data_IF_932128859810
#
_entry.id   IF_932128859810
#
_cell.length_a   1.000
_cell.length_b   1.000
_cell.length_c   1.000
_cell.angle_alpha   90.00
_cell.angle_beta   90.00
_cell.angle_gamma   90.00
#
_symmetry.space_group_name_H-M   'P 1'
#
loop_
_entity.id
_entity.type
_entity.pdbx_description
1 polymer ?
#
# COMPACT_ATOMS: atom_id res chain seq x y z
N UNK A 1 38.86 -17.36 30.10
CA UNK A 1 38.68 -16.12 31.14
C UNK A 1 37.64 -15.61 30.37
N UNK A 2 36.70 -15.00 30.47
CA UNK A 2 35.95 -15.01 32.38
C UNK A 2 34.73 -14.70 32.55
N UNK A 3 34.00 -16.09 32.83
CA UNK A 3 32.71 -16.44 34.00
C UNK A 3 32.57 -15.62 34.99
N UNK A 4 31.53 -14.87 35.07
CA UNK A 4 30.85 -14.36 36.35
C UNK A 4 29.32 -14.33 36.66
N UNK A 5 29.40 -15.68 36.96
CA UNK A 5 28.55 -16.12 38.09
C UNK A 5 27.82 -15.27 39.17
N UNK A 6 26.58 -14.76 38.66
CA UNK A 6 25.54 -14.01 40.13
C UNK A 6 24.65 -14.90 40.59
N UNK A 7 24.69 -15.03 41.45
CA UNK A 7 23.58 -15.43 42.46
C UNK A 7 22.56 -14.95 42.84
N UNK A 8 21.43 -15.51 43.12
CA UNK A 8 20.44 -14.72 44.17
C UNK A 8 19.77 -15.51 44.85
N UNK A 9 20.04 -15.18 46.10
CA UNK A 9 19.78 -16.01 47.12
C UNK A 9 17.79 -16.60 47.34
N UNK A 10 17.56 -17.77 47.68
CA UNK A 10 15.99 -17.71 48.16
C UNK A 10 15.69 -17.65 49.69
N UNK A 11 15.37 -16.58 50.14
CA UNK A 11 15.89 -16.08 51.79
C UNK A 11 14.34 -17.30 52.37
N UNK A 12 14.59 -17.93 53.35
CA UNK A 12 13.98 -19.42 53.50
C UNK A 12 13.42 -18.43 55.27
N UNK A 13 11.91 -18.11 54.88
CA UNK A 13 11.98 -16.63 56.19
C UNK A 13 11.17 -18.34 56.99
N UNK A 14 11.98 -18.27 58.71
CA UNK A 14 11.68 -18.66 59.64
C UNK A 14 10.55 -18.53 60.28
N UNK A 15 9.32 -19.19 60.05
CA UNK A 15 7.72 -19.01 61.25
C UNK A 15 8.71 -19.64 62.29
N UNK A 16 8.87 -18.87 63.44
CA UNK A 16 8.50 -19.23 65.48
C UNK A 16 7.21 -18.95 65.05
N UNK A 17 7.08 -20.52 65.83
CA UNK A 17 5.53 -20.43 66.42
C UNK A 17 5.55 -20.24 67.55
N UNK A 18 4.42 -19.50 68.14
CA UNK A 18 4.27 -19.39 70.42
C UNK A 18 3.67 -20.32 70.37
N UNK A 19 4.64 -20.49 71.45
CA UNK A 19 4.27 -21.35 72.55
C UNK A 19 3.06 -21.55 73.24
N UNK A 20 3.09 -23.29 73.20
CA UNK A 20 1.07 -23.69 74.01
C UNK A 20 0.86 -23.07 75.32
N UNK A 21 0.02 -22.15 75.98
CA UNK A 21 -0.30 -21.78 77.57
C UNK A 21 -0.94 -23.13 78.08
N UNK A 22 -0.21 -23.73 78.79
CA UNK A 22 -0.75 -24.99 79.47
C UNK A 22 -2.42 -23.94 80.54
N UNK A 23 -3.31 -24.00 80.52
CA UNK A 23 -4.31 -23.42 81.33
C UNK A 23 -5.34 -23.92 81.29
N UNK A 24 -6.05 -24.84 81.88
CA UNK A 24 -7.44 -25.67 82.54
C UNK A 24 -8.84 -24.69 81.85
N UNK A 25 -9.42 -25.31 81.32
CA UNK A 25 -10.82 -25.08 80.46
C UNK A 25 -11.98 -25.44 81.88
N UNK A 26 -12.70 -24.68 81.91
CA UNK A 26 -13.52 -24.25 82.37
C UNK A 26 -14.62 -23.50 82.76
N UNK A 27 -14.88 -22.21 81.22
CA UNK A 27 -15.90 -21.96 81.37
C UNK A 27 -16.74 -21.00 80.17
N UNK A 28 -17.45 -21.27 80.08
CA UNK A 28 -19.14 -21.20 78.79
C UNK A 28 -19.02 -20.18 78.25
N UNK A 29 -18.31 -19.69 78.76
CA UNK A 29 -18.77 -17.66 78.04
C UNK A 29 -16.91 -17.62 76.75
N UNK A 30 -16.36 -18.50 76.89
CA UNK A 30 -14.96 -18.33 76.49
C UNK A 30 -14.70 -18.99 75.20
N UNK A 31 -15.77 -20.11 74.68
CA UNK A 31 -16.56 -21.02 73.54
C UNK A 31 -17.05 -20.17 72.89
N UNK A 32 -18.19 -19.48 73.21
CA UNK A 32 -18.77 -18.27 72.55
C UNK A 32 -17.63 -17.28 71.86
N UNK A 33 -17.08 -16.85 72.67
CA UNK A 33 -15.92 -15.57 71.94
C UNK A 33 -15.12 -16.38 71.14
N UNK A 34 -14.57 -17.32 71.50
CA UNK A 34 -13.40 -17.90 70.38
C UNK A 34 -14.40 -18.83 69.32
N UNK A 35 -15.38 -19.15 69.14
CA UNK A 35 -16.57 -19.45 68.03
C UNK A 35 -17.07 -17.88 67.14
N UNK A 36 -17.37 -17.01 67.90
CA UNK A 36 -17.65 -15.81 67.22
C UNK A 36 -16.45 -14.58 66.49
N UNK A 37 -15.06 -15.31 67.25
CA UNK A 37 -13.52 -14.90 66.56
C UNK A 37 -13.64 -15.04 65.33
N UNK A 38 -13.69 -16.75 65.26
CA UNK A 38 -13.58 -17.59 64.25
C UNK A 38 -14.97 -17.62 62.84
N UNK A 39 -15.76 -16.87 63.19
CA UNK A 39 -16.83 -16.55 62.04
C UNK A 39 -16.24 -15.37 61.71
N UNK A 40 -15.66 -14.64 61.90
CA UNK A 40 -15.90 -13.29 61.50
C UNK A 40 -14.35 -13.18 60.64
N UNK A 41 -13.01 -14.40 61.15
CA UNK A 41 -12.48 -14.29 60.06
C UNK A 41 -12.70 -14.99 59.32
N UNK A 42 -13.13 -16.00 59.08
CA UNK A 42 -14.09 -16.85 58.09
C UNK A 42 -14.74 -15.71 56.90
N UNK A 43 -15.28 -14.67 57.48
CA UNK A 43 -16.09 -13.91 56.72
C UNK A 43 -15.10 -13.01 56.09
N UNK A 44 -14.19 -12.42 56.53
CA UNK A 44 -12.99 -11.61 56.15
C UNK A 44 -12.26 -12.19 55.19
N UNK A 45 -12.03 -13.50 55.63
CA UNK A 45 -11.15 -14.13 54.15
C UNK A 45 -11.51 -14.66 53.12
N UNK A 46 -13.42 -14.81 53.37
CA UNK A 46 -14.31 -14.52 51.95
C UNK A 46 -14.38 -13.75 51.44
N UNK A 47 -14.13 -12.53 52.14
CA UNK A 47 -14.45 -11.40 51.24
C UNK A 47 -13.00 -11.21 50.47
N UNK A 48 -11.66 -11.69 51.17
CA UNK A 48 -10.48 -11.03 50.59
C UNK A 48 -10.42 -12.08 49.35
N UNK A 49 -10.82 -13.32 49.60
CA UNK A 49 -10.69 -13.98 48.09
C UNK A 49 -11.80 -14.09 46.89
N UNK A 50 -13.34 -13.22 47.11
CA UNK A 50 -14.04 -13.18 46.80
C UNK A 50 -13.26 -11.57 46.01
N UNK A 51 -12.71 -10.36 46.22
CA UNK A 51 -12.20 -9.09 45.94
C UNK A 51 -11.12 -9.66 44.83
N UNK A 52 -9.99 -10.61 45.25
CA UNK A 52 -8.60 -11.74 44.40
C UNK A 52 -9.38 -11.87 43.36
N UNK A 53 -9.92 -12.87 43.33
CA UNK A 53 -10.96 -13.52 42.47
C UNK A 53 -11.61 -12.46 40.90
N UNK A 54 -12.31 -11.49 41.80
CA UNK A 54 -12.80 -10.94 41.02
C UNK A 54 -11.92 -9.57 40.01
N UNK A 55 -11.00 -9.36 40.74
CA UNK A 55 -9.59 -9.00 39.82
C UNK A 55 -8.89 -9.52 39.08
N UNK A 56 -8.55 -10.45 39.95
CA UNK A 56 -8.17 -12.02 38.59
C UNK A 56 -8.91 -11.91 37.50
N UNK A 57 -10.70 -11.80 37.20
CA UNK A 57 -11.57 -12.55 36.31
C UNK A 57 -11.62 -11.28 35.38
N UNK A 58 -11.43 -10.01 35.99
CA UNK A 58 -11.47 -8.46 35.50
C UNK A 58 -9.81 -8.56 34.70
N UNK A 59 -8.90 -8.90 34.80
CA UNK A 59 -7.91 -8.94 34.72
C UNK A 59 -7.34 -10.00 33.39
N UNK A 60 -8.11 -10.84 33.54
CA UNK A 60 -8.09 -12.13 32.33
C UNK A 60 -9.35 -11.79 31.38
N UNK A 61 -10.65 -11.18 31.69
CA UNK A 61 -11.19 -10.68 31.05
C UNK A 61 -11.08 -9.49 29.77
N UNK A 62 -9.83 -8.43 30.38
CA UNK A 62 -9.54 -7.36 29.58
C UNK A 62 -7.89 -7.81 28.93
N UNK A 63 -7.21 -8.43 29.45
CA UNK A 63 -6.10 -9.23 28.11
C UNK A 63 -7.02 -9.38 27.10
N UNK A 64 -7.82 -10.24 26.45
CA UNK A 64 -8.30 -10.41 24.77
C UNK A 64 -8.76 -9.32 24.32
N UNK A 65 -9.32 -8.35 24.67
CA UNK A 65 -9.49 -7.36 24.52
C UNK A 65 -8.88 -6.21 23.66
N UNK A 66 -7.57 -6.14 24.09
CA UNK A 66 -6.14 -5.65 24.33
C UNK A 66 -5.63 -6.40 22.71
N UNK A 67 -5.56 -7.93 22.82
CA UNK A 67 -4.79 -8.55 21.95
C UNK A 67 -6.17 -8.73 20.20
N UNK A 68 -7.02 -7.75 20.26
CA UNK A 68 -7.70 -7.73 19.14
C UNK A 68 -7.45 -6.86 18.21
N UNK A 69 -6.93 -5.78 19.35
CA UNK A 69 -6.86 -4.24 17.88
C UNK A 69 -5.39 -4.26 16.83
N UNK A 70 -4.76 -5.86 17.21
CA UNK A 70 -3.38 -5.22 16.06
C UNK A 70 -3.61 -6.17 15.53
N UNK A 71 -5.10 -6.76 14.32
CA UNK A 71 -4.45 -7.52 13.11
C UNK A 71 -3.93 -6.09 12.05
N UNK A 72 -2.92 -6.18 11.71
CA UNK A 72 -2.39 -5.13 10.41
C UNK A 72 -3.18 -5.98 9.25
N UNK A 73 -3.98 -5.26 8.84
CA UNK A 73 -4.69 -5.69 7.69
C UNK A 73 -4.00 -6.07 6.71
N UNK A 74 -3.55 -6.53 6.15
CA UNK A 74 -2.32 -7.02 5.13
C UNK A 74 -2.98 -5.61 3.76
N UNK A 75 -2.11 -5.27 2.61
CA UNK A 75 -2.95 -4.51 1.64
C UNK A 75 -3.55 -5.90 0.91
N UNK A 76 -4.77 -5.48 0.29
CA UNK A 76 -5.65 -6.79 -0.24
C UNK A 76 -5.06 -6.40 -1.92
N UNK A 77 -4.87 -6.93 -2.76
CA UNK A 77 -4.51 -6.78 -3.91
C UNK A 77 -5.32 -6.83 -5.08
N UNK A 78 -6.52 -7.99 -5.21
CA UNK A 78 -7.46 -8.64 -5.74
C UNK A 78 -8.77 -7.45 -5.71
N UNK A 79 -9.77 -8.21 -6.83
CA UNK A 79 -10.97 -7.16 -6.91
C UNK A 79 -12.02 -8.97 -6.25
N UNK A 80 -12.85 -8.80 -6.40
CA UNK A 80 -13.81 -10.62 -6.04
C UNK A 80 -13.81 -10.81 -7.34
N UNK A 81 -13.92 -12.38 -7.41
CA UNK A 81 -13.66 -12.93 -8.60
C UNK A 81 -12.61 -13.48 -9.08
N UNK A 82 -11.77 -13.96 -8.41
CA UNK A 82 -10.37 -14.18 -8.49
C UNK A 82 -9.49 -13.55 -10.13
N UNK A 83 -9.72 -12.47 -10.04
CA UNK A 83 -9.20 -11.50 -11.23
C UNK A 83 -8.16 -11.03 -10.43
N UNK A 84 -6.82 -11.88 -10.77
CA UNK A 84 -5.60 -11.38 -10.17
C UNK A 84 -5.43 -10.28 -11.74
N UNK A 85 -4.60 -8.72 -11.40
CA UNK A 85 -3.41 -8.29 -12.21
C UNK A 85 -2.64 -8.99 -11.53
N UNK A 86 -1.78 -9.57 -12.32
CA UNK A 86 -0.42 -10.53 -12.19
C UNK A 86 0.34 -9.82 -12.20
N UNK A 87 0.91 -9.33 -10.76
CA UNK A 87 1.60 -8.59 -9.85
C UNK A 87 1.56 -8.31 -8.35
N UNK A 88 1.75 -10.15 -8.38
CA UNK A 88 2.82 -9.92 -6.62
C UNK A 88 4.02 -9.40 -6.18
N UNK A 89 4.20 -8.21 -6.41
CA UNK A 89 5.50 -7.58 -6.42
C UNK A 89 5.56 -6.43 -5.78
N UNK A 90 4.23 -6.14 -5.58
CA UNK A 90 3.62 -4.63 -5.64
C UNK A 90 3.00 -4.51 -4.24
N UNK A 91 2.90 -4.93 -2.88
CA UNK A 91 2.27 -5.62 -1.82
C UNK A 91 1.44 -4.06 -1.46
N UNK A 92 2.32 -2.72 -1.86
CA UNK A 92 1.46 -1.34 -1.76
C UNK A 92 0.18 -1.07 -2.24
N UNK A 93 0.54 -1.01 -3.55
CA UNK A 93 -1.15 -0.75 -4.59
C UNK A 93 -1.89 -2.16 -4.43
N UNK A 94 -3.11 -1.85 -4.15
CA UNK A 94 -4.35 -2.37 -4.04
C UNK A 94 -5.47 -1.37 -3.71
N UNK A 95 -6.36 -2.60 -3.48
CA UNK A 95 -7.75 -2.08 -3.18
C UNK A 95 -8.16 -1.88 -1.88
N UNK A 96 -7.53 -2.79 -1.00
CA UNK A 96 -8.26 -2.51 0.42
C UNK A 96 -7.70 -1.03 0.87
N UNK A 97 -8.26 -0.37 2.06
CA UNK A 97 -7.95 0.25 3.00
C UNK A 97 -6.77 0.77 3.66
N UNK A 98 -5.64 -0.61 3.59
CA UNK A 98 -4.38 -1.02 4.08
C UNK A 98 -3.21 -0.52 3.21
N UNK A 99 -3.81 -0.55 1.87
CA UNK A 99 -3.11 -0.20 0.65
C UNK A 99 -2.42 1.33 0.97
N UNK A 100 -1.60 1.45 0.85
CA UNK A 100 -0.80 2.82 0.66
C UNK A 100 -0.79 3.48 -0.99
N UNK A 101 -0.86 2.57 -1.66
CA UNK A 101 -1.92 3.12 -3.19
C UNK A 101 -2.83 2.73 -3.66
N UNK A 102 -3.86 3.05 -3.48
CA UNK A 102 -5.59 2.51 -3.42
C UNK A 102 -5.99 2.74 -4.28
N UNK A 103 -6.33 1.19 -4.71
CA UNK A 103 -7.29 1.26 -6.21
C UNK A 103 -8.43 1.06 -5.83
N UNK A 104 -9.15 1.29 -7.15
CA UNK A 104 -10.63 0.70 -7.08
C UNK A 104 -11.19 -0.63 -7.64
N UNK A 105 -12.43 -1.34 -7.34
CA UNK A 105 -12.58 -2.18 -7.82
C UNK A 105 -14.17 -1.79 -8.81
N UNK A 106 -13.64 -2.49 -9.80
CA UNK A 106 -15.57 -1.81 -10.63
C UNK A 106 -16.56 -3.33 -10.45
N UNK A 107 -17.54 -3.14 -10.52
CA UNK A 107 -19.23 -4.50 -10.11
C UNK A 107 -18.14 -5.51 -10.45
N UNK A 108 -17.39 -5.57 -12.12
CA UNK A 108 -17.36 -6.85 -13.17
C UNK A 108 -16.12 -7.41 -12.54
N UNK A 109 -15.12 -6.89 -11.36
CA UNK A 109 -14.42 -7.36 -10.56
C UNK A 109 -13.01 -6.90 -11.59
N UNK A 110 -12.89 -6.12 -11.69
CA UNK A 110 -11.48 -5.56 -12.67
C UNK A 110 -10.50 -4.79 -11.46
N UNK A 111 -9.56 -4.38 -12.15
CA UNK A 111 -9.27 -3.24 -11.01
C UNK A 111 -9.11 -1.54 -11.79
N UNK A 112 -9.29 -0.59 -11.16
CA UNK A 112 -9.46 0.44 -11.72
C UNK A 112 -9.12 1.58 -11.15
N UNK A 113 -8.57 3.27 -11.97
CA UNK A 113 -8.21 4.02 -11.12
C UNK A 113 -8.99 5.15 -12.06
N UNK A 114 -10.07 5.24 -11.09
CA UNK A 114 -11.51 6.04 -11.39
C UNK A 114 -12.20 5.29 -11.82
N UNK A 115 -13.05 5.44 -13.36
CA UNK A 115 -13.20 4.76 -13.97
C UNK A 115 -12.70 4.12 -14.73
N UNK A 116 -11.09 4.36 -15.00
CA UNK A 116 -10.19 3.62 -16.13
C UNK A 116 -9.50 1.98 -15.68
N UNK A 117 -9.89 1.07 -16.42
CA UNK A 117 -9.85 -0.30 -15.85
C UNK A 117 -7.69 -0.46 -16.11
N UNK A 118 -7.32 -0.70 -14.63
CA UNK A 118 -5.96 -1.46 -15.20
C UNK A 118 -5.33 -2.54 -15.86
N UNK A 119 -4.55 -2.18 -17.09
CA UNK A 119 -4.02 -3.32 -17.88
C UNK A 119 -3.03 -4.06 -17.49
N UNK A 120 -1.94 -3.30 -16.91
CA UNK A 120 -0.75 -3.94 -16.06
C UNK A 120 0.07 -2.96 -15.01
N UNK A 121 0.45 -3.53 -14.23
CA UNK A 121 1.53 -3.01 -13.26
C UNK A 121 2.78 -3.26 -13.23
N UNK A 122 3.89 -2.13 -13.58
CA UNK A 122 5.12 -2.39 -13.95
C UNK A 122 5.87 -1.87 -12.39
N UNK A 123 7.37 -2.09 -12.40
CA UNK A 123 8.21 -1.42 -11.28
C UNK A 123 8.07 0.06 -11.07
N UNK A 124 7.75 0.22 -12.63
CA UNK A 124 7.85 1.68 -12.42
C UNK A 124 6.82 2.72 -13.07
N UNK A 125 5.44 2.14 -13.42
CA UNK A 125 4.63 2.11 -14.08
C UNK A 125 2.77 1.42 -13.99
N UNK A 126 1.67 1.72 -13.59
CA UNK A 126 1.14 1.34 -14.04
C UNK A 126 0.34 1.57 -15.68
N UNK A 127 -0.08 1.15 -15.89
CA UNK A 127 -0.43 1.12 -17.67
C UNK A 127 -2.53 1.21 -17.42
N UNK A 128 -2.94 1.83 -17.52
CA UNK A 128 -4.55 2.06 -17.66
C UNK A 128 -4.70 2.18 -18.81
N UNK A 129 -5.80 1.39 -19.41
CA UNK A 129 -6.86 1.54 -20.89
C UNK A 129 -7.65 3.08 -20.16
N UNK A 130 -7.08 3.92 -21.45
CA UNK A 130 -8.01 5.01 -22.02
C UNK A 130 -8.43 4.88 -22.95
N UNK A 131 -9.75 4.27 -23.22
CA UNK A 131 -10.37 3.90 -24.87
C UNK A 131 -10.84 4.94 -25.52
N UNK A 132 -10.72 5.14 -26.63
CA UNK A 132 -11.61 6.38 -27.67
C UNK A 132 -12.76 6.52 -26.98
N UNK A 133 -13.14 7.52 -26.72
CA UNK A 133 -14.59 8.32 -26.27
C UNK A 133 -15.21 9.75 -26.75
N UNK A 134 -15.91 9.79 -27.22
CA UNK A 134 -15.75 11.25 -27.99
C UNK A 134 -16.31 12.22 -27.01
N UNK A 135 -17.33 11.98 -26.08
CA UNK A 135 -17.84 12.82 -24.75
C UNK A 135 -17.66 12.74 -23.73
N UNK A 136 -16.14 12.34 -23.50
CA UNK A 136 -15.87 11.79 -22.12
C UNK A 136 -15.09 13.23 -21.58
N UNK A 137 -16.00 13.65 -20.47
CA UNK A 137 -15.37 15.57 -20.01
C UNK A 137 -13.91 15.06 -19.77
N UNK A 138 -13.44 16.38 -19.90
CA UNK A 138 -11.94 16.69 -19.86
C UNK A 138 -11.51 16.24 -17.84
N UNK A 139 -12.80 16.69 -17.25
CA UNK A 139 -12.32 16.19 -16.04
C UNK A 139 -12.17 15.01 -14.89
N UNK A 140 -12.75 14.24 -15.71
CA UNK A 140 -12.33 12.40 -16.14
C UNK A 140 -10.42 12.08 -15.73
N UNK A 141 -9.91 12.87 -16.39
CA UNK A 141 -8.49 13.28 -16.33
C UNK A 141 -8.04 13.30 -14.78
N UNK A 142 -8.65 13.70 -13.87
CA UNK A 142 -8.70 14.40 -12.45
C UNK A 142 -8.17 12.72 -12.08
N UNK A 143 -9.06 12.19 -12.71
CA UNK A 143 -8.99 10.43 -11.41
C UNK A 143 -7.41 9.98 -11.53
N UNK A 144 -6.40 10.40 -12.76
CA UNK A 144 -5.34 9.74 -13.26
C UNK A 144 -4.39 10.52 -12.77
N UNK A 145 -4.85 12.01 -11.56
CA UNK A 145 -3.57 12.16 -10.54
C UNK A 145 -4.32 12.25 -9.17
N UNK A 146 -2.95 11.43 -8.16
CA UNK A 146 -3.17 11.22 -6.90
C UNK A 146 -2.05 11.86 -6.37
N UNK A 147 -1.78 11.45 -4.80
CA UNK A 147 -1.00 11.89 -3.68
C UNK A 147 0.29 10.46 -4.60
N UNK A 148 0.14 9.78 -4.89
CA UNK A 148 0.54 8.53 -4.84
C UNK A 148 1.22 8.26 -6.60
N UNK A 149 0.18 8.47 -7.31
CA UNK A 149 0.67 8.16 -8.99
C UNK A 149 0.53 9.35 -9.32
N UNK A 150 0.72 9.67 -11.09
CA UNK A 150 0.05 11.07 -11.80
C UNK A 150 1.00 10.02 -13.62
N UNK A 151 0.17 10.61 -14.76
CA UNK A 151 0.31 10.28 -15.73
C UNK A 151 1.88 10.60 -16.32
N UNK A 152 2.88 10.39 -16.84
CA UNK A 152 4.14 10.48 -17.29
C UNK A 152 4.29 11.75 -18.01
N UNK A 153 5.22 11.97 -18.57
CA UNK A 153 5.67 12.89 -19.80
C UNK A 153 6.27 11.91 -21.03
N UNK A 154 5.76 10.66 -20.43
CA UNK A 154 5.62 9.69 -21.94
C UNK A 154 4.31 9.76 -22.53
N UNK A 155 3.57 10.32 -22.08
CA UNK A 155 1.98 10.40 -22.73
C UNK A 155 1.82 11.69 -23.46
N UNK A 156 1.00 11.18 -24.34
CA UNK A 156 0.25 12.04 -25.25
C UNK A 156 -1.12 12.51 -24.82
N UNK A 157 -1.94 12.88 -24.25
CA UNK A 157 -3.46 12.83 -23.93
C UNK A 157 -4.20 13.64 -25.29
N UNK A 158 -4.95 12.92 -25.29
CA UNK A 158 -6.05 13.60 -26.68
C UNK A 158 -7.27 13.96 -26.45
N UNK A 159 -7.51 15.21 -26.90
CA UNK A 159 -8.52 15.91 -26.41
C UNK A 159 -8.83 16.51 -28.11
N UNK A 160 -10.49 16.78 -27.46
CA UNK A 160 -11.44 17.47 -28.42
C UNK A 160 -11.82 19.03 -28.10
N UNK A 161 -12.39 19.81 -28.53
CA UNK A 161 -13.02 20.73 -28.10
C UNK A 161 -12.26 22.05 -27.71
N UNK A 162 -10.95 22.26 -28.24
CA UNK A 162 -9.64 22.94 -27.31
C UNK A 162 -10.16 24.74 -27.89
N UNK A 163 -10.11 25.47 -27.27
CA UNK A 163 -9.90 27.18 -27.86
C UNK A 163 -8.73 27.54 -28.54
N UNK A 164 -7.72 26.73 -28.63
CA UNK A 164 -7.02 26.71 -29.71
C UNK A 164 -5.59 25.19 -29.70
N UNK A 165 -6.50 24.59 -30.64
CA UNK A 165 -5.99 23.20 -31.04
C UNK A 165 -4.68 23.04 -31.46
N UNK A 166 -3.71 21.77 -30.93
CA UNK A 166 -2.89 21.59 -31.31
C UNK A 166 -2.32 20.04 -32.16
N UNK A 167 -2.87 19.93 -33.29
CA UNK A 167 -2.58 18.83 -33.92
C UNK A 167 -1.68 17.62 -33.95
N UNK A 168 -0.26 18.41 -33.21
CA UNK A 168 1.23 17.50 -32.88
C UNK A 168 1.20 17.45 -31.73
N UNK A 169 1.64 16.26 -30.82
CA UNK A 169 2.38 16.33 -29.78
C UNK A 169 4.21 15.77 -30.22
N UNK A 170 4.80 16.71 -29.60
CA UNK A 170 6.64 15.90 -29.48
C UNK A 170 6.41 15.31 -27.80
N UNK A 171 6.22 14.03 -28.24
CA UNK A 171 6.17 13.60 -26.88
C UNK A 171 7.86 13.38 -26.46
N UNK A 172 8.28 14.18 -25.46
CA UNK A 172 9.61 14.93 -25.03
C UNK A 172 10.54 13.66 -24.82
N UNK A 173 10.23 12.82 -24.37
CA UNK A 173 10.92 11.03 -24.38
C UNK A 173 11.48 10.65 -25.54
N UNK A 174 10.91 10.70 -26.42
CA UNK A 174 11.50 10.21 -27.81
C UNK A 174 11.30 11.17 -29.13
N UNK A 175 10.91 12.34 -28.55
CA UNK A 175 10.77 13.14 -30.02
C UNK A 175 9.99 12.91 -31.10
N UNK A 176 8.86 11.78 -30.69
CA UNK A 176 8.37 11.68 -32.03
C UNK A 176 6.88 12.23 -32.16
N UNK A 177 6.72 12.94 -33.43
CA UNK A 177 5.91 13.79 -33.60
C UNK A 177 4.57 13.00 -34.30
N UNK A 178 3.39 12.94 -33.51
CA UNK A 178 2.26 12.34 -34.21
C UNK A 178 1.59 13.21 -34.87
N UNK A 179 0.96 12.70 -35.67
CA UNK A 179 -0.23 13.48 -36.19
C UNK A 179 -1.26 12.49 -36.39
N UNK A 180 -2.44 13.22 -35.84
CA UNK A 180 -3.57 12.61 -35.92
C UNK A 180 -4.59 13.71 -36.86
N UNK A 181 -5.32 12.93 -37.74
CA UNK A 181 -6.25 13.54 -39.23
C UNK A 181 -7.58 13.32 -38.44
N UNK A 182 -7.74 12.73 -38.38
CA UNK A 182 -9.43 12.57 -37.01
C UNK A 182 -9.94 10.67 -36.88
N UNK A 183 -10.49 11.09 -35.81
CA UNK A 183 -11.21 9.99 -35.10
C UNK A 183 -12.60 10.34 -35.32
N UNK A 184 -13.54 9.00 -36.18
CA UNK A 184 -15.13 9.42 -36.26
C UNK A 184 -15.45 9.00 -35.15
N UNK A 185 -15.97 10.93 -34.63
CA UNK A 185 -16.63 10.59 -33.52
C UNK A 185 -18.04 11.27 -34.37
N UNK A 186 -18.96 10.98 -34.83
CA UNK A 186 -20.24 11.53 -35.77
C UNK A 186 -19.83 12.48 -36.41
N UNK A 187 -20.86 13.30 -36.31
CA UNK A 187 -21.36 14.47 -37.50
C UNK A 187 -20.48 15.72 -36.90
N UNK A 188 -19.47 15.98 -35.93
CA UNK A 188 -18.73 17.11 -35.47
C UNK A 188 -17.61 16.85 -35.74
N UNK A 189 -17.06 17.40 -36.93
CA UNK A 189 -15.36 17.31 -37.22
C UNK A 189 -14.31 18.16 -36.73
N UNK A 190 -14.79 18.04 -35.42
CA UNK A 190 -13.39 18.73 -34.28
C UNK A 190 -11.96 18.12 -34.72
N UNK A 191 -11.00 18.72 -34.96
CA UNK A 191 -9.41 18.15 -35.06
C UNK A 191 -9.10 17.98 -33.42
N UNK A 192 -8.52 16.93 -33.35
CA UNK A 192 -7.89 16.28 -32.27
C UNK A 192 -6.82 17.34 -32.27
N UNK A 193 -7.03 17.70 -30.83
CA UNK A 193 -5.57 17.93 -30.17
C UNK A 193 -5.06 16.77 -28.85
N UNK A 194 -3.87 17.07 -29.05
CA UNK A 194 -2.89 16.70 -28.33
C UNK A 194 -2.23 17.63 -27.47
N UNK A 195 -1.99 17.11 -25.92
CA UNK A 195 -1.60 17.98 -24.96
C UNK A 195 -0.47 16.62 -24.57
N UNK A 196 1.19 17.70 -24.87
CA UNK A 196 2.13 16.69 -23.97
C UNK A 196 2.95 18.08 -22.96
N UNK A 197 3.74 17.47 -22.78
CA UNK A 197 4.74 18.44 -22.04
C UNK A 197 6.01 18.14 -21.77
N UNK A 198 6.84 18.61 -21.27
CA UNK A 198 8.42 18.15 -20.67
C UNK A 198 8.34 19.04 -19.38
N UNK A 199 8.10 18.29 -18.22
CA UNK A 199 8.12 18.49 -16.76
C UNK A 199 9.68 17.72 -16.33
N UNK A 200 10.48 18.75 -15.54
CA UNK A 200 11.74 18.19 -15.01
C UNK A 200 11.58 16.94 -14.30
N UNK A 201 10.16 17.09 -13.09
CA UNK A 201 9.78 15.74 -12.63
C UNK A 201 9.58 14.69 -13.33
N UNK A 202 9.26 14.48 -14.34
CA UNK A 202 8.38 13.45 -15.24
C UNK A 202 7.57 12.93 -15.26
N UNK A 203 6.61 14.05 -14.91
CA UNK A 203 4.86 13.91 -14.90
C UNK A 203 4.74 15.02 -15.18
N UNK A 204 3.31 14.79 -16.01
CA UNK A 204 2.54 15.99 -16.76
C UNK A 204 1.63 16.77 -15.02
N UNK A 205 1.39 17.82 -15.45
CA UNK A 205 0.64 18.78 -14.71
C UNK A 205 -0.69 18.61 -14.53
N UNK A 206 -1.37 18.22 -13.57
CA UNK A 206 -3.17 18.70 -13.79
C UNK A 206 -3.03 20.10 -14.17
N UNK A 207 -3.20 21.06 -13.70
CA UNK A 207 -2.62 22.61 -13.61
C UNK A 207 -3.07 22.80 -15.12
N UNK A 208 -1.94 22.13 -16.06
CA UNK A 208 -1.61 22.62 -17.37
C UNK A 208 -2.24 22.22 -18.66
N UNK A 209 -2.75 21.03 -18.19
CA UNK A 209 -3.67 19.88 -18.86
C UNK A 209 -4.92 20.53 -18.74
N UNK A 210 -5.90 21.05 -17.31
CA UNK A 210 -6.72 21.62 -17.21
C UNK A 210 -6.77 23.25 -18.06
N UNK A 211 -5.41 23.69 -18.05
CA UNK A 211 -5.87 25.09 -18.68
C UNK A 211 -5.40 25.07 -20.43
N UNK A 212 -5.78 23.82 -20.78
CA UNK A 212 -5.50 23.70 -22.36
C UNK A 212 -7.77 24.74 -23.09
N UNK A 213 -8.19 24.34 -22.00
CA UNK A 213 -9.30 24.99 -22.32
C UNK A 213 -9.95 23.98 -23.11
N UNK A 214 -10.05 22.74 -23.09
CA UNK A 214 -10.29 21.63 -23.78
C UNK A 214 -11.87 21.04 -23.52
N UNK A 215 -12.60 20.57 -23.92
CA UNK A 215 -14.00 20.09 -23.07
C UNK A 215 -14.06 18.50 -22.61
N UNK A 216 -13.62 17.63 -23.96
CA UNK A 216 -13.25 16.32 -24.04
C UNK A 216 -12.13 15.34 -23.52
N UNK A 217 -11.66 14.79 -22.94
CA UNK A 217 -10.92 14.06 -22.96
C UNK A 217 -11.41 12.42 -23.94
N UNK A 218 -10.41 12.53 -25.11
CA UNK A 218 -10.76 11.60 -26.10
C UNK A 218 -10.39 10.26 -25.92
N UNK A 219 -8.65 10.20 -25.76
CA UNK A 219 -7.60 8.63 -25.58
C UNK A 219 -6.55 9.54 -25.24
N UNK A 220 -5.53 8.64 -24.92
CA UNK A 220 -4.09 8.76 -25.14
C UNK A 220 -3.39 8.00 -25.61
N UNK A 221 -2.16 8.03 -25.80
CA UNK A 221 -0.55 7.54 -26.49
C UNK A 221 0.32 7.37 -25.56
N UNK A 222 0.70 6.53 -25.29
CA UNK A 222 2.16 6.26 -24.52
C UNK A 222 3.03 5.61 -25.01
N UNK A 223 4.47 6.21 -24.79
CA UNK A 223 5.47 5.56 -25.44
C UNK A 223 6.36 4.51 -24.74
N UNK A 224 6.14 3.30 -24.83
CA UNK A 224 7.41 2.48 -24.50
C UNK A 224 8.48 2.65 -25.15
N UNK A 225 9.96 2.83 -24.63
CA UNK A 225 11.10 3.04 -25.66
C UNK A 225 12.01 1.72 -24.81
N UNK A 226 11.91 0.22 -25.16
CA UNK A 226 12.97 -0.62 -25.26
C UNK A 226 14.06 -0.38 -25.49
N UNK A 227 14.95 -0.96 -24.76
CA UNK A 227 16.29 -1.01 -25.07
C UNK A 227 17.03 -0.98 -26.30
N UNK A 228 15.94 -1.22 -27.44
CA UNK A 228 16.53 -1.46 -28.72
C UNK A 228 15.95 0.03 -29.86
N UNK A 229 16.89 0.38 -30.56
CA UNK A 229 16.63 1.73 -31.18
C UNK A 229 15.33 1.62 -31.75
N UNK A 230 14.20 0.59 -31.42
CA UNK A 230 12.81 1.33 -31.73
C UNK A 230 11.69 1.43 -30.55
N UNK A 231 10.58 2.39 -31.25
CA UNK A 231 9.85 3.18 -30.32
C UNK A 231 8.23 2.50 -30.63
N UNK A 232 7.70 1.92 -29.54
CA UNK A 232 6.42 0.96 -29.39
C UNK A 232 5.67 2.64 -29.19
N UNK A 233 4.56 2.97 -30.30
CA UNK A 233 3.47 3.45 -29.04
C UNK A 233 2.08 2.63 -29.53
N UNK A 234 1.73 2.91 -28.03
CA UNK A 234 0.56 2.14 -27.40
C UNK A 234 -0.68 3.61 -27.38
N UNK A 235 -2.09 3.14 -28.50
CA UNK A 235 -2.73 4.33 -28.31
C UNK A 235 -3.80 3.34 -27.34
N UNK A 236 -4.72 4.23 -26.59
CA UNK A 236 -5.18 3.91 -25.82
C UNK A 236 -5.08 3.54 -24.14
N UNK A 237 -3.32 4.05 -24.18
CA UNK A 237 -2.87 3.94 -23.07
C UNK A 237 -2.47 4.65 -22.07
N UNK A 238 -2.63 5.22 -21.20
CA UNK A 238 -1.65 6.28 -19.61
C UNK A 238 -0.77 5.17 -19.33
N UNK A 239 0.42 5.33 -19.12
CA UNK A 239 1.29 5.38 -18.50
C UNK A 239 1.41 6.00 -17.09
N UNK A 240 0.44 5.74 -15.82
CA UNK A 240 0.92 6.34 -14.35
C UNK A 240 2.74 6.06 -14.08
N UNK A 241 3.20 7.30 -13.41
CA UNK A 241 4.37 6.43 -12.69
C UNK A 241 3.73 6.78 -10.99
N UNK A 242 4.16 5.87 -10.42
CA UNK A 242 3.92 5.94 -8.80
C UNK A 242 5.00 5.84 -7.79
N UNK A 243 4.57 6.01 -6.82
CA UNK A 243 5.81 6.05 -5.46
C UNK A 243 5.03 5.70 -4.14
N UNK A 244 5.43 5.93 -3.00
CA UNK A 244 5.37 5.75 -2.05
C UNK A 244 5.78 7.45 -1.53
N UNK A 245 5.16 7.67 -0.68
CA UNK A 245 5.67 8.90 0.10
C UNK A 245 6.93 8.94 1.29
N UNK A 246 7.13 10.09 1.36
CA UNK A 246 8.55 10.09 2.45
C UNK A 246 9.93 9.88 1.94
N UNK A 247 10.41 9.45 2.98
CA UNK A 247 12.27 8.90 2.13
C UNK A 247 12.52 7.56 2.13
N UNK A 248 13.61 7.58 1.38
CA UNK A 248 14.09 6.35 1.27
C UNK A 248 13.89 5.22 2.10
N UNK A 249 12.91 4.04 2.19
CA UNK A 249 12.99 3.21 3.16
C UNK A 249 13.00 1.54 2.17
N UNK A 250 14.24 1.38 1.56
CA UNK A 250 14.56 0.59 0.74
C UNK A 250 15.40 -1.22 1.61
N UNK A 251 15.14 -2.02 1.10
CA UNK A 251 15.92 -2.93 1.55
C UNK A 251 17.37 -2.52 1.36
N UNK A 252 18.58 -3.35 1.64
CA UNK A 252 19.86 -3.15 1.66
C UNK A 252 20.57 -3.59 0.32
N UNK A 253 19.67 -4.93 -0.13
CA UNK A 253 20.09 -5.29 -1.63
C UNK A 253 19.13 -4.61 -2.61
N UNK A 254 18.37 -3.07 -2.37
CA UNK A 254 17.89 -2.16 -3.01
C UNK A 254 18.93 -0.94 -3.44
N UNK A 255 18.16 -0.12 -4.55
CA UNK A 255 18.47 1.14 -4.95
C UNK A 255 17.02 2.06 -4.85
N UNK A 256 17.39 3.12 -3.99
CA UNK A 256 16.36 4.21 -4.15
C UNK A 256 16.62 4.95 -5.09
N UNK A 257 15.17 4.82 -5.80
CA UNK A 257 15.09 6.66 -6.46
C UNK A 257 14.01 7.40 -5.69
N UNK A 258 14.26 8.59 -5.35
CA UNK A 258 14.34 9.92 -4.90
C UNK A 258 12.99 10.24 -5.85
N UNK A 259 11.72 10.75 -5.98
CA UNK A 259 10.94 10.74 -6.79
C UNK A 259 10.13 12.58 -6.31
N UNK A 260 10.53 13.14 -7.44
CA UNK A 260 10.28 14.34 -7.06
C UNK A 260 8.18 14.65 -7.65
N UNK A 261 7.39 14.58 -6.54
CA UNK A 261 5.74 14.53 -6.66
C UNK A 261 5.56 15.59 -7.49
N UNK A 262 4.70 15.73 -8.26
CA UNK A 262 3.56 16.78 -8.59
C UNK A 262 2.84 17.32 -7.67
N UNK A 263 2.80 16.92 -6.06
CA UNK A 263 1.92 17.67 -5.18
C UNK A 263 3.17 18.36 -4.38
N UNK A 264 2.89 19.61 -4.42
CA UNK A 264 4.05 20.34 -3.66
C UNK A 264 4.52 19.97 -2.35
N UNK A 265 5.39 20.32 -2.36
CA UNK A 265 6.12 20.09 -1.02
C UNK A 265 6.13 18.65 -0.41
N UNK A 266 5.95 17.42 -1.49
CA UNK A 266 6.07 15.68 -0.91
C UNK A 266 6.92 15.46 -1.53
N UNK A 267 7.48 14.57 -0.69
CA UNK A 267 9.04 13.63 -1.81
C UNK A 267 8.09 12.40 -1.47
N UNK A 268 8.40 11.46 -2.94
CA UNK A 268 8.05 10.12 -2.69
C UNK A 268 9.51 9.39 -3.44
N UNK A 269 9.43 8.23 -3.08
CA UNK A 269 10.48 6.77 -3.20
C UNK A 269 10.10 5.76 -4.38
N UNK A 270 10.58 5.14 -4.73
CA UNK A 270 10.59 3.75 -5.03
C UNK A 270 11.87 2.81 -5.10
N UNK A 271 11.74 1.64 -4.61
CA UNK A 271 12.79 1.03 -4.67
C UNK A 271 12.75 -0.08 -5.75
N UNK A 272 14.09 -0.35 -5.87
CA UNK A 272 14.26 -1.28 -6.75
C UNK A 272 15.76 -2.14 -6.56
N UNK A 273 15.72 -3.82 -6.71
CA UNK A 273 16.38 -5.23 -6.34
C UNK A 273 17.52 -4.36 -7.58
N UNK A 274 18.62 -4.76 -6.46
CA UNK A 274 19.90 -4.66 -7.32
C UNK A 274 19.89 -5.93 -8.45
N UNK A 275 20.84 -6.05 -9.16
CA UNK A 275 21.27 -6.72 -10.76
C UNK A 275 21.78 -7.99 -9.44
N UNK A 276 20.94 -8.85 -9.93
CA UNK A 276 21.17 -10.26 -9.57
C UNK A 276 20.44 -10.93 -8.28
N UNK A 277 19.33 -9.82 -7.60
CA UNK A 277 18.19 -10.06 -6.74
C UNK A 277 16.99 -9.69 -7.57
N UNK A 278 15.86 -10.46 -6.79
CA UNK A 278 14.68 -10.02 -7.15
C UNK A 278 13.70 -10.04 -5.72
N UNK A 279 12.65 -9.28 -6.28
CA UNK A 279 11.49 -9.37 -4.76
C UNK A 279 10.93 -7.38 -5.21
N UNK A 280 10.32 -7.01 -3.95
CA UNK A 280 9.55 -5.79 -4.33
C UNK A 280 10.49 -4.60 -4.06
N UNK A 281 11.81 -5.07 -3.46
CA UNK A 281 12.80 -3.60 -3.39
C UNK A 281 12.59 -2.92 -1.73
N UNK A 282 11.32 -3.23 -0.53
CA UNK A 282 11.17 -2.25 0.27
C UNK A 282 11.07 -3.05 1.16
N UNK A 283 12.28 -2.46 2.22
CA UNK A 283 12.05 -2.83 3.51
C UNK A 283 10.73 -2.90 4.65
N UNK A 284 9.84 -2.53 4.52
CA UNK A 284 8.55 -3.31 4.92
C UNK A 284 8.11 -3.96 4.20
N UNK A 285 8.04 -4.58 3.19
CA UNK A 285 7.96 -5.09 2.30
C UNK A 285 8.45 -6.93 1.99
N UNK A 286 8.47 -7.96 1.63
CA UNK A 286 9.46 -8.62 0.92
C UNK A 286 10.65 -8.60 1.31
N UNK A 287 11.03 -7.46 0.67
CA UNK A 287 12.49 -7.07 0.27
C UNK A 287 13.14 -7.39 -0.71
N UNK A 288 14.47 -7.88 -0.62
CA UNK A 288 15.21 -8.27 -2.12
C UNK A 288 15.83 -9.62 -1.64
N UNK A 289 15.73 -10.53 -2.34
CA UNK A 289 16.44 -12.11 -1.87
C UNK A 289 17.43 -12.26 -3.57
N UNK A 290 18.44 -12.93 -3.19
CA UNK A 290 19.19 -13.14 -4.44
C UNK A 290 18.15 -13.93 -5.28
N UNK A 291 18.02 -13.64 -6.49
CA UNK A 291 17.26 -14.67 -7.70
C UNK A 291 18.26 -15.63 -7.99
N UNK A 292 17.43 -16.79 -8.22
CA UNK A 292 18.21 -17.67 -9.18
C UNK A 292 17.83 -16.94 -10.68
N UNK A 293 18.94 -16.64 -11.18
CA UNK A 293 19.16 -15.88 -12.55
C UNK A 293 17.54 -16.46 -13.84
N UNK A 294 16.61 -15.57 -13.59
CA UNK A 294 15.43 -15.65 -14.22
C UNK A 294 16.40 -15.27 -16.07
N UNK A 295 16.21 -15.90 -17.21
CA UNK A 295 17.13 -15.31 -18.12
C UNK A 295 15.16 -14.32 -18.21
N UNK A 296 15.55 -13.57 -18.97
CA UNK A 296 14.29 -12.25 -19.49
C UNK A 296 12.76 -13.39 -20.08
N UNK A 297 11.91 -13.37 -20.07
CA UNK A 297 11.06 -13.95 -20.84
C UNK A 297 10.86 -13.98 -22.22
N UNK A 298 11.12 -13.15 -22.83
CA UNK A 298 11.52 -12.78 -24.32
C UNK A 298 12.76 -13.81 -24.84
N UNK A 299 13.29 -14.63 -23.96
CA UNK A 299 13.46 -16.04 -24.14
C UNK A 299 12.60 -17.24 -24.97
N UNK A 300 11.75 -17.07 -24.68
CA UNK A 300 10.72 -18.33 -24.37
C UNK A 300 9.66 -18.14 -25.94
N UNK A 301 9.98 -16.92 -26.31
CA UNK A 301 9.55 -16.95 -27.88
C UNK A 301 10.24 -17.74 -28.99
N UNK A 302 11.48 -18.13 -28.65
CA UNK A 302 12.10 -18.71 -29.66
C UNK A 302 11.79 -20.66 -29.50
N UNK A 303 11.03 -20.63 -28.55
CA UNK A 303 10.50 -22.17 -28.81
C UNK A 303 9.32 -23.00 -29.51
N UNK A 304 8.44 -21.27 -30.26
CA UNK A 304 6.94 -21.76 -30.36
C UNK A 304 7.54 -21.06 -32.23
N UNK A 305 8.56 -20.73 -32.74
CA UNK A 305 8.86 -21.29 -33.89
C UNK A 305 9.39 -22.45 -34.42
N UNK A 306 9.02 -23.55 -34.56
CA UNK A 306 9.23 -25.07 -35.18
C UNK A 306 7.90 -25.86 -35.66
#
# INVERSE_FOLDING_TARGET
MHLLHGQSSIGSVKFSGPAAPTAGFNDSNSQRACAAQLMKWRVSCTEMICKTRLLLFLALSILPMYVIAHSSSKCHQECGHNKTVKHRRFPFIGTSSACQIRLNCSTDGDIMVGEFPVRSIFPESILVNLEVRCNRSIKSLDHLFNTNYAPTTRNGILLKHCKSPASTCTIPTTKVNTHFESIDCGSDNYSISCYSEEHENGFLSQANVSKSHCQYLLSSISVDAFNTSSVVLDVGIVQLGWWLLGECKCHQEATCTEIQTPVAGQQGFRCKCRDGFDGDGYQAGVGCRKGEFRLPEFLNFLHLIR
#
